data_IF_305346189892
#
_entry.id   IF_305346189892
#
_cell.length_a   1.000
_cell.length_b   1.000
_cell.length_c   1.000
_cell.angle_alpha   90.00
_cell.angle_beta   90.00
_cell.angle_gamma   90.00
#
_symmetry.space_group_name_H-M   'P 1'
#
loop_
_entity.id
_entity.type
_entity.pdbx_description
1 polymer ?
#
# COMPACT_ATOMS: atom_id res chain seq x y z
N UNK A 1 -2.76 -2.35 -13.33
CA UNK A 1 -2.68 -2.26 -11.85
C UNK A 1 -3.31 -1.40 -10.90
N UNK A 2 -2.45 -0.11 -10.84
CA UNK A 2 -2.70 0.87 -10.21
C UNK A 2 -3.60 1.97 -10.67
N UNK A 3 -3.57 1.62 -12.28
CA UNK A 3 -4.45 2.60 -13.22
C UNK A 3 -6.17 1.91 -13.06
N UNK A 4 -6.80 2.37 -13.84
CA UNK A 4 -8.37 2.22 -14.14
C UNK A 4 -8.62 0.90 -14.12
N UNK A 5 -8.10 -0.09 -14.78
CA UNK A 5 -7.91 -1.60 -14.73
C UNK A 5 -7.22 -2.46 -13.87
N UNK A 6 -7.86 -2.58 -12.64
CA UNK A 6 -7.07 -3.58 -11.78
C UNK A 6 -7.63 -4.84 -12.05
N UNK A 7 -6.70 -5.78 -12.28
CA UNK A 7 -6.64 -7.39 -12.42
C UNK A 7 -5.96 -8.21 -11.23
N UNK A 8 -6.18 -9.07 -11.40
CA UNK A 8 -5.53 -10.34 -10.29
C UNK A 8 -4.49 -10.89 -10.77
N UNK A 9 -3.99 -10.88 -11.92
CA UNK A 9 -3.13 -11.27 -12.49
C UNK A 9 -1.74 -10.61 -11.86
N UNK A 10 -1.30 -9.57 -12.22
CA UNK A 10 -0.14 -8.87 -11.80
C UNK A 10 0.02 -8.27 -10.11
N UNK A 11 0.02 -9.75 -9.41
CA UNK A 11 0.53 -9.25 -8.06
C UNK A 11 2.04 -9.34 -7.62
N UNK A 12 2.21 -8.41 -6.54
CA UNK A 12 3.41 -7.90 -6.49
C UNK A 12 4.54 -8.97 -6.19
N UNK A 13 4.56 -9.98 -6.00
CA UNK A 13 5.69 -11.07 -6.12
C UNK A 13 6.13 -11.70 -7.80
N UNK A 14 4.97 -11.82 -9.08
CA UNK A 14 4.67 -11.45 -10.30
C UNK A 14 5.91 -10.83 -11.29
N UNK A 15 5.12 -8.93 -10.67
CA UNK A 15 5.89 -7.72 -10.49
C UNK A 15 7.14 -7.75 -10.63
N UNK A 16 7.34 -7.86 -9.31
CA UNK A 16 9.01 -8.04 -8.93
C UNK A 16 9.75 -9.05 -9.66
N UNK A 17 9.26 -10.18 -9.69
CA UNK A 17 10.27 -11.34 -10.46
C UNK A 17 10.14 -11.02 -11.83
N UNK A 18 9.63 -10.03 -12.80
CA UNK A 18 9.91 -9.66 -13.48
C UNK A 18 11.00 -8.75 -13.61
N UNK A 19 10.57 -8.24 -12.81
CA UNK A 19 11.87 -6.92 -12.70
C UNK A 19 13.09 -7.16 -11.97
N UNK A 20 13.23 -8.13 -11.30
CA UNK A 20 14.51 -8.61 -11.34
C UNK A 20 14.94 -9.90 -12.36
N UNK A 21 14.66 -10.17 -13.06
CA UNK A 21 14.49 -11.36 -14.45
C UNK A 21 15.35 -10.23 -15.55
N UNK A 22 14.55 -9.00 -15.80
CA UNK A 22 14.96 -8.55 -16.77
C UNK A 22 16.45 -7.19 -16.14
N UNK A 23 16.21 -7.11 -14.94
CA UNK A 23 17.70 -6.67 -14.24
C UNK A 23 19.37 -7.26 -14.24
N UNK A 24 18.58 -8.31 -14.74
CA UNK A 24 20.36 -9.23 -14.93
C UNK A 24 20.71 -9.50 -16.36
N UNK A 25 19.81 -8.69 -17.34
CA UNK A 25 20.22 -8.30 -18.83
C UNK A 25 18.98 -8.42 -19.59
N UNK A 26 19.07 -7.30 -20.66
CA UNK A 26 18.35 -7.25 -21.73
C UNK A 26 17.79 -9.02 -21.99
N UNK A 27 15.98 -8.66 -22.43
CA UNK A 27 15.71 -10.30 -21.93
C UNK A 27 14.80 -10.31 -23.61
N UNK A 28 14.54 -10.62 -24.82
CA UNK A 28 13.08 -11.05 -25.35
C UNK A 28 12.40 -11.31 -24.84
N UNK A 29 10.90 -10.39 -25.01
CA UNK A 29 9.66 -10.58 -24.52
C UNK A 29 9.03 -11.82 -24.56
N UNK A 30 9.25 -12.30 -25.71
CA UNK A 30 8.81 -13.56 -25.83
C UNK A 30 9.61 -14.48 -24.76
N UNK A 31 10.63 -14.48 -24.66
CA UNK A 31 11.29 -14.98 -23.87
C UNK A 31 11.39 -15.40 -22.53
N UNK A 32 11.02 -13.55 -21.90
CA UNK A 32 10.74 -13.29 -20.63
C UNK A 32 9.00 -13.96 -20.37
N UNK A 33 8.25 -14.22 -21.45
CA UNK A 33 6.72 -14.68 -21.53
C UNK A 33 6.92 -16.08 -20.74
N UNK A 34 7.83 -16.58 -22.06
CA UNK A 34 8.01 -18.47 -21.69
C UNK A 34 8.67 -18.73 -20.10
N UNK A 35 9.32 -17.56 -19.88
CA UNK A 35 10.18 -17.76 -18.44
C UNK A 35 8.80 -17.56 -16.87
N UNK A 36 7.94 -16.77 -17.12
CA UNK A 36 6.98 -16.34 -16.69
C UNK A 36 5.77 -17.30 -16.56
N UNK A 37 5.38 -17.88 -17.64
CA UNK A 37 4.54 -19.13 -17.75
C UNK A 37 4.90 -19.65 -18.86
N UNK A 38 5.64 -20.30 -17.84
CA UNK A 38 6.09 -22.38 -18.31
C UNK A 38 5.00 -23.19 -18.87
N UNK A 39 5.18 -23.61 -20.25
CA UNK A 39 4.20 -24.44 -20.94
C UNK A 39 3.98 -25.21 -20.11
N UNK A 40 4.89 -26.00 -18.78
CA UNK A 40 4.45 -26.88 -18.30
C UNK A 40 3.55 -26.83 -16.99
N UNK A 41 2.90 -25.49 -16.69
CA UNK A 41 1.68 -25.31 -15.71
C UNK A 41 0.60 -24.61 -16.41
N UNK A 42 1.38 -24.19 -17.77
CA UNK A 42 -0.16 -23.84 -18.78
C UNK A 42 0.15 -24.38 -20.04
N UNK A 43 -0.68 -25.76 -20.32
CA UNK A 43 -0.27 -26.10 -21.28
C UNK A 43 -1.13 -25.82 -22.36
N UNK A 44 -2.21 -25.04 -22.34
CA UNK A 44 -3.22 -24.97 -23.42
C UNK A 44 -2.89 -23.05 -23.66
N UNK A 45 -1.99 -22.71 -23.43
CA UNK A 45 -1.75 -21.34 -23.00
C UNK A 45 -3.19 -20.30 -23.45
N UNK A 46 -4.13 -20.92 -22.81
CA UNK A 46 -5.38 -20.28 -22.95
C UNK A 46 -6.32 -19.10 -21.94
N UNK A 47 -4.37 -19.03 -21.34
CA UNK A 47 -4.85 -17.94 -20.39
C UNK A 47 -3.43 -17.49 -20.18
N UNK A 48 -3.20 -16.52 -20.64
CA UNK A 48 -1.95 -15.53 -19.95
C UNK A 48 -2.24 -14.25 -19.33
N UNK A 49 -1.31 -14.53 -17.93
CA UNK A 49 -0.84 -13.40 -17.12
C UNK A 49 0.25 -12.66 -17.53
N UNK A 50 0.99 -12.83 -18.29
CA UNK A 50 2.41 -12.36 -18.60
C UNK A 50 1.84 -11.02 -19.14
N UNK A 51 1.06 -10.49 -19.95
CA UNK A 51 0.85 -8.94 -20.70
C UNK A 51 0.66 -7.97 -19.73
N UNK A 52 -0.61 -8.54 -18.31
CA UNK A 52 -0.50 -7.40 -17.39
C UNK A 52 0.32 -7.03 -16.47
N UNK A 53 1.13 -8.18 -16.22
CA UNK A 53 2.42 -8.17 -15.41
C UNK A 53 3.37 -7.08 -15.78
N UNK A 54 3.44 -7.24 -17.49
CA UNK A 54 4.52 -6.42 -18.02
C UNK A 54 3.97 -4.93 -17.81
N UNK A 55 2.36 -4.67 -18.44
CA UNK A 55 2.55 -3.83 -18.35
C UNK A 55 2.50 -2.68 -16.93
N UNK A 56 2.40 -3.60 -16.01
CA UNK A 56 2.50 -3.20 -14.71
C UNK A 56 4.22 -2.09 -14.70
N UNK A 57 4.85 -3.27 -15.17
CA UNK A 57 6.18 -2.70 -14.79
C UNK A 57 6.93 -1.73 -16.05
N UNK A 58 6.02 -1.85 -16.65
CA UNK A 58 7.15 -0.64 -17.86
C UNK A 58 5.92 0.60 -17.64
N UNK A 59 4.51 0.80 -17.67
CA UNK A 59 3.70 1.65 -17.61
C UNK A 59 3.40 2.38 -16.52
N UNK A 60 3.32 1.41 -15.10
CA UNK A 60 2.85 2.29 -14.05
C UNK A 60 3.90 2.31 -13.02
N UNK A 61 4.61 1.44 -13.27
CA UNK A 61 6.28 1.02 -11.70
C UNK A 61 7.36 1.83 -12.88
N UNK A 62 7.60 1.88 -14.40
CA UNK A 62 8.43 2.40 -14.85
C UNK A 62 9.88 1.78 -14.71
N UNK A 63 9.85 0.72 -14.27
CA UNK A 63 11.17 0.08 -14.02
C UNK A 63 11.79 -0.61 -15.40
N UNK A 64 10.97 -1.22 -16.01
CA UNK A 64 11.54 -1.74 -17.43
C UNK A 64 10.80 -0.75 -18.57
N UNK A 65 11.82 -0.47 -19.35
CA UNK A 65 11.73 -0.09 -20.70
C UNK A 65 11.34 -1.42 -21.77
N UNK A 66 10.28 -0.92 -22.53
CA UNK A 66 10.37 -2.13 -23.88
C UNK A 66 10.77 -1.19 -24.99
N UNK A 67 11.44 -1.54 -25.76
CA UNK A 67 12.17 -1.57 -26.70
C UNK A 67 12.20 -2.51 -27.94
N UNK A 68 11.05 -2.66 -28.74
CA UNK A 68 10.90 -3.14 -29.96
C UNK A 68 10.22 -5.00 -29.02
N UNK A 69 11.00 -5.67 -29.55
CA UNK A 69 10.77 -7.06 -28.35
C UNK A 69 11.70 -7.83 -27.31
N UNK A 70 12.62 -5.45 -27.01
CA UNK A 70 13.57 -6.26 -25.80
C UNK A 70 13.32 -5.61 -24.80
N UNK A 71 12.87 -6.22 -23.50
CA UNK A 71 12.79 -5.60 -22.40
C UNK A 71 14.54 -5.35 -21.19
N UNK A 72 14.20 -4.07 -21.09
CA UNK A 72 15.53 -3.72 -20.49
C UNK A 72 15.28 -2.39 -19.06
N UNK A 73 15.85 -3.49 -18.27
CA UNK A 73 15.64 -2.86 -16.54
C UNK A 73 16.73 -1.17 -16.48
N UNK A 74 15.29 -0.03 -16.43
CA UNK A 74 16.15 1.09 -15.89
C UNK A 74 15.85 1.36 -15.13
N UNK A 75 15.15 0.92 -14.27
CA UNK A 75 15.37 1.48 -12.36
C UNK A 75 16.34 1.45 -11.72
N UNK A 76 16.74 1.73 -10.68
CA UNK A 76 17.94 1.54 -9.51
C UNK A 76 17.63 0.04 -8.97
N UNK A 77 19.15 -0.83 -9.04
CA UNK A 77 19.21 -1.84 -8.77
C UNK A 77 18.78 -1.97 -7.39
N UNK A 78 18.87 -1.25 -7.01
CA UNK A 78 18.74 -1.26 -5.17
C UNK A 78 17.34 -1.54 -5.36
N UNK A 79 16.00 -0.92 -5.93
CA UNK A 79 14.81 -0.96 -5.69
C UNK A 79 14.88 -2.73 -5.55
N UNK A 80 15.49 -3.40 -6.47
CA UNK A 80 14.63 -5.13 -6.47
C UNK A 80 15.87 -5.84 -5.68
N UNK A 81 16.42 -5.29 -4.57
CA UNK A 81 17.10 -5.59 -3.44
C UNK A 81 16.96 -7.39 -2.77
N UNK A 82 15.48 -6.57 -2.34
CA UNK A 82 14.91 -7.72 -1.85
C UNK A 82 13.15 -7.28 -2.07
N UNK A 83 12.10 -7.83 -1.50
CA UNK A 83 10.83 -7.31 -1.76
C UNK A 83 10.45 -5.90 -0.93
N UNK A 84 11.13 -5.74 -0.07
CA UNK A 84 11.48 -4.69 1.18
C UNK A 84 11.58 -3.52 0.38
N UNK A 85 12.69 -3.24 -0.48
CA UNK A 85 12.89 -2.61 -1.35
C UNK A 85 12.35 -2.22 -2.08
N UNK A 86 11.70 -3.15 -2.65
CA UNK A 86 10.62 -2.93 -3.78
C UNK A 86 9.47 -2.54 -3.28
N UNK A 87 8.95 -3.14 -2.35
CA UNK A 87 7.50 -2.69 -1.20
C UNK A 87 7.75 -0.99 -1.09
N UNK A 88 9.24 -0.37 -0.63
CA UNK A 88 9.27 1.06 -0.22
C UNK A 88 9.40 1.61 -1.74
N UNK A 89 10.17 1.35 -2.48
CA UNK A 89 9.61 1.94 -4.49
C UNK A 89 7.98 2.43 -4.96
N UNK A 90 7.49 1.35 -4.74
CA UNK A 90 5.95 1.38 -4.70
C UNK A 90 5.21 1.96 -4.28
N UNK A 91 5.52 2.43 -2.44
CA UNK A 91 4.84 3.20 -1.65
C UNK A 91 5.33 4.80 -2.27
N UNK A 92 6.41 4.90 -2.74
CA UNK A 92 6.66 6.18 -3.13
C UNK A 92 5.88 6.72 -4.30
N UNK A 93 5.34 5.96 -5.20
CA UNK A 93 4.91 6.39 -6.54
C UNK A 93 3.06 5.84 -7.03
N UNK A 94 2.62 4.79 -6.13
CA UNK A 94 1.85 4.40 -6.42
C UNK A 94 0.45 5.30 -5.78
N UNK A 95 0.16 6.07 -5.21
CA UNK A 95 -0.01 7.07 -4.82
C UNK A 95 -0.69 8.38 -5.01
N UNK A 96 0.31 8.58 -6.34
CA UNK A 96 0.99 10.05 -6.53
C UNK A 96 -0.65 10.20 -7.27
N UNK A 97 -1.34 9.28 -8.25
CA UNK A 97 -2.44 9.57 -8.82
C UNK A 97 -3.60 9.75 -7.90
N UNK A 98 -4.23 10.36 -7.68
CA UNK A 98 -5.44 10.41 -6.65
C UNK A 98 -6.59 9.86 -7.73
N UNK A 99 -6.44 10.10 -8.79
CA UNK A 99 -7.63 10.01 -9.54
C UNK A 99 -7.59 8.42 -9.87
N UNK A 100 -6.39 7.61 -9.30
CA UNK A 100 -6.54 6.22 -9.63
C UNK A 100 -7.95 5.51 -9.49
N UNK A 101 -8.24 4.20 -9.95
CA UNK A 101 -8.89 3.47 -9.18
C UNK A 101 -8.20 3.00 -8.13
N UNK A 102 -7.28 2.32 -7.68
CA UNK A 102 -6.60 2.16 -6.66
C UNK A 102 -6.40 2.38 -5.27
N UNK A 103 -5.90 4.18 -5.88
CA UNK A 103 -5.97 4.82 -4.79
C UNK A 103 -7.40 5.20 -4.37
N UNK A 104 -8.73 5.24 -5.16
CA UNK A 104 -9.65 5.81 -4.51
C UNK A 104 -10.34 4.28 -3.53
N UNK A 105 -9.71 3.10 -3.96
CA UNK A 105 -10.05 2.20 -3.41
C UNK A 105 -9.68 1.35 -2.42
N UNK A 106 -8.36 1.83 -2.29
CA UNK A 106 -7.20 1.97 -0.97
C UNK A 106 -7.42 2.99 0.25
N UNK A 107 -7.96 4.00 -0.12
CA UNK A 107 -8.84 5.42 0.76
C UNK A 107 -10.08 4.45 1.46
N UNK A 108 -10.94 3.71 0.47
CA UNK A 108 -12.00 3.50 0.73
C UNK A 108 -11.91 2.14 2.19
N UNK A 109 -10.90 1.23 1.64
CA UNK A 109 -10.23 0.32 2.85
C UNK A 109 -9.82 0.87 4.11
N UNK A 110 -9.25 2.14 4.59
CA UNK A 110 -8.86 2.87 5.24
C UNK A 110 -9.46 3.64 6.23
N UNK A 111 -10.76 3.93 5.46
CA UNK A 111 -11.98 5.15 5.75
C UNK A 111 -13.32 3.88 6.33
N UNK A 112 -13.00 2.73 6.34
CA UNK A 112 -13.59 2.46 6.37
C UNK A 112 -13.64 1.51 7.84
N UNK A 113 -12.29 1.55 8.71
CA UNK A 113 -12.22 1.43 9.75
C UNK A 113 -12.15 0.00 9.94
N UNK A 114 -12.92 -0.14 11.45
CA UNK A 114 -13.48 -1.62 11.59
C UNK A 114 -14.81 -1.79 10.49
N UNK A 115 -15.49 -1.71 10.10
CA UNK A 115 -17.05 -1.73 9.65
C UNK A 115 -17.30 -2.87 8.46
N UNK A 116 -15.70 -3.08 7.85
CA UNK A 116 -16.32 -4.36 6.95
C UNK A 116 -15.69 -5.83 7.46
N UNK A 117 -15.36 -5.40 9.02
CA UNK A 117 -15.38 -6.64 9.50
C UNK A 117 -16.61 -7.56 9.77
N UNK A 118 -17.89 -6.73 9.44
CA UNK A 118 -19.54 -7.50 9.61
C UNK A 118 -19.43 -8.41 8.39
N UNK A 119 -18.90 -7.98 7.19
CA UNK A 119 -19.02 -8.81 6.09
C UNK A 119 -18.02 -10.05 6.37
N UNK A 120 -18.69 -11.27 5.74
CA UNK A 120 -17.63 -12.31 5.64
C UNK A 120 -16.85 -12.40 4.30
N UNK A 121 -16.70 -11.70 3.28
CA UNK A 121 -15.37 -11.60 2.24
C UNK A 121 -15.58 -10.01 2.30
N UNK A 122 -14.29 -9.43 1.87
CA UNK A 122 -13.92 -8.01 1.22
C UNK A 122 -14.53 -8.35 -0.63
N UNK A 123 -14.91 -9.17 -0.91
CA UNK A 123 -15.82 -9.27 -2.34
C UNK A 123 -17.12 -9.32 -2.24
N UNK A 124 -17.69 -9.09 -0.75
CA UNK A 124 -19.47 -8.90 -0.71
C UNK A 124 -19.98 -8.40 -1.53
N UNK A 125 -20.97 -8.35 -2.04
CA UNK A 125 -21.67 -6.97 -3.27
C UNK A 125 -22.11 -5.61 -1.64
N UNK A 126 -22.31 -5.72 -1.09
CA UNK A 126 -22.09 -4.49 -0.37
C UNK A 126 -21.37 -3.56 0.04
N UNK A 127 -20.18 -4.29 -0.08
CA UNK A 127 -18.82 -3.49 0.07
C UNK A 127 -18.40 -2.74 -0.98
N UNK A 128 -18.64 -3.64 -2.30
CA UNK A 128 -18.61 -3.14 -3.63
C UNK A 128 -19.10 -2.40 -4.04
N UNK A 129 -20.34 -2.28 -3.50
CA UNK A 129 -21.92 -1.04 -3.44
C UNK A 129 -20.97 -0.06 -3.05
N UNK A 130 -20.41 0.09 -1.91
CA UNK A 130 -20.34 1.11 -1.13
C UNK A 130 -18.79 1.90 -1.52
N UNK A 131 -18.17 0.91 -2.04
CA UNK A 131 -17.00 1.90 -2.53
C UNK A 131 -17.23 2.50 -4.12
N UNK A 132 -17.94 1.65 -4.55
CA UNK A 132 -18.49 2.20 -5.96
C UNK A 132 -19.02 3.97 -5.53
N UNK A 133 -19.75 4.18 -4.75
CA UNK A 133 -20.75 5.39 -4.45
C UNK A 133 -19.36 6.24 -3.79
N UNK A 134 -18.26 5.68 -2.67
CA UNK A 134 -17.87 6.55 -2.24
C UNK A 134 -16.56 7.13 -3.04
N UNK A 135 -16.28 6.24 -4.03
CA UNK A 135 -14.99 6.55 -4.80
C UNK A 135 -15.21 6.89 -6.24
N UNK A 136 -16.36 7.11 -6.56
CA UNK A 136 -17.23 7.61 -7.82
C UNK A 136 -17.03 6.93 -9.09
N UNK A 137 -16.73 5.59 -8.64
CA UNK A 137 -16.36 4.37 -9.44
C UNK A 137 -17.72 3.99 -10.24
N UNK A 138 -17.75 4.08 -11.65
CA UNK A 138 -18.70 3.78 -12.41
C UNK A 138 -19.68 2.35 -11.65
N UNK A 139 -18.39 1.33 -12.06
CA UNK A 139 -18.60 -0.20 -11.42
C UNK A 139 -17.49 -0.70 -10.78
N UNK A 140 -17.68 -1.52 -9.08
CA UNK A 140 -16.48 -2.09 -9.14
C UNK A 140 -17.14 -3.72 -8.99
N UNK A 141 -16.51 -4.03 -9.38
CA UNK A 141 -16.40 -5.52 -9.67
C UNK A 141 -15.68 -6.30 -8.69
N UNK A 142 -15.87 -7.78 -8.24
CA UNK A 142 -14.99 -8.98 -7.56
C UNK A 142 -13.91 -9.23 -8.13
N UNK A 143 -13.07 -8.88 -9.21
CA UNK A 143 -11.63 -9.17 -9.91
C UNK A 143 -11.22 -7.70 -9.42
N UNK A 144 -11.63 -6.44 -9.79
CA UNK A 144 -11.17 -5.09 -9.05
C UNK A 144 -10.80 -5.00 -7.16
N UNK A 145 -11.67 -6.07 -6.68
CA UNK A 145 -11.59 -5.81 -5.18
C UNK A 145 -10.39 -6.88 -4.75
N UNK A 146 -10.57 -8.30 -5.25
CA UNK A 146 -9.37 -9.65 -5.24
C UNK A 146 -7.92 -8.89 -6.02
N UNK A 147 -7.65 -8.18 -7.12
CA UNK A 147 -6.83 -7.89 -7.10
C UNK A 147 -6.03 -6.64 -6.31
N UNK A 148 -6.54 -5.49 -5.91
CA UNK A 148 -6.34 -4.81 -5.29
C UNK A 148 -5.66 -5.14 -3.66
N UNK A 149 -6.51 -6.42 -3.27
CA UNK A 149 -6.37 -6.81 -1.80
C UNK A 149 -4.47 -7.14 -2.16
N UNK A 150 -4.00 -8.13 -2.94
CA UNK A 150 -2.74 -8.26 -2.96
C UNK A 150 -1.60 -7.08 -2.59
N UNK A 151 -1.75 -6.16 -3.72
CA UNK A 151 -1.27 -4.96 -3.17
C UNK A 151 -1.19 -3.88 -2.07
N UNK A 152 -2.72 -3.87 -1.59
CA UNK A 152 -3.11 -2.95 -0.34
C UNK A 152 -2.45 -4.21 0.96
N UNK A 153 -2.08 -5.12 0.93
CA UNK A 153 -1.16 -6.02 1.85
C UNK A 153 -0.03 -5.62 1.71
N UNK A 154 0.53 -6.22 0.77
CA UNK A 154 2.26 -5.68 -0.06
C UNK A 154 2.51 -4.35 0.44
N UNK A 155 1.62 -3.20 0.51
CA UNK A 155 2.26 -2.00 0.67
C UNK A 155 2.04 -2.12 1.85
N UNK A 156 1.49 -2.44 2.59
CA UNK A 156 1.78 -2.54 4.28
C UNK A 156 0.45 -2.22 4.50
N UNK A 157 -0.72 -1.52 4.27
CA UNK A 157 -1.67 -0.99 4.85
C UNK A 157 -2.32 -1.74 6.10
N UNK A 158 -2.43 -3.18 6.21
CA UNK A 158 -3.08 -4.13 6.67
C UNK A 158 -3.04 -5.35 6.27
N UNK A 159 -3.51 -6.13 7.24
CA UNK A 159 -3.51 -7.42 6.71
C UNK A 159 -4.52 -8.46 5.90
N UNK A 160 -4.57 -9.01 4.95
CA UNK A 160 -6.00 -10.34 4.59
C UNK A 160 -5.88 -11.62 5.13
N UNK A 161 -6.83 -11.77 6.21
CA UNK A 161 -7.07 -13.14 6.47
C UNK A 161 -7.50 -13.48 5.62
N UNK A 162 -7.16 -14.93 4.70
CA UNK A 162 -7.90 -15.56 3.99
C UNK A 162 -8.00 -17.22 4.76
N UNK A 163 -9.39 -17.11 4.29
CA UNK A 163 -9.75 -18.70 5.49
C UNK A 163 -11.10 -19.20 4.68
N UNK A 164 -12.09 -19.43 6.06
CA UNK A 164 -12.95 -19.59 5.75
C UNK A 164 -13.80 -18.38 5.53
N UNK A 165 -13.70 -17.17 5.58
CA UNK A 165 -14.00 -15.96 5.41
C UNK A 165 -12.72 -15.00 5.12
N UNK A 166 -12.78 -13.96 4.39
CA UNK A 166 -11.74 -12.89 3.64
C UNK A 166 -11.78 -11.38 4.35
N UNK A 167 -11.30 -11.01 5.57
CA UNK A 167 -10.54 -10.05 6.21
C UNK A 167 -9.82 -8.97 5.90
N UNK A 168 -10.14 -7.81 5.99
CA UNK A 168 -9.10 -6.63 5.98
C UNK A 168 -8.91 -6.28 7.74
N UNK A 169 -7.72 -6.64 8.08
CA UNK A 169 -7.62 -6.73 9.12
C UNK A 169 -6.51 -4.70 9.12
N UNK A 170 -7.24 -3.72 9.73
CA UNK A 170 -6.30 -2.31 9.67
C UNK A 170 -5.18 -2.06 10.39
N UNK A 171 -4.12 -2.16 9.94
CA UNK A 171 -2.98 -1.95 10.41
C UNK A 171 -1.63 -1.37 9.52
N UNK A 172 -1.63 -0.05 9.28
CA UNK A 172 -0.77 0.14 8.45
C UNK A 172 0.65 0.49 8.85
N UNK A 173 1.27 -0.51 9.72
CA UNK A 173 2.81 -0.42 10.63
C UNK A 173 3.86 -0.26 9.33
N UNK A 174 3.65 -1.21 8.46
CA UNK A 174 5.08 -1.39 7.32
C UNK A 174 4.87 -0.84 6.34
N UNK A 175 3.67 0.33 5.83
CA UNK A 175 3.94 1.35 5.24
C UNK A 175 3.96 2.55 6.38
N UNK A 176 3.49 2.85 7.21
CA UNK A 176 4.26 3.99 8.30
C UNK A 176 5.70 4.22 8.30
N UNK A 177 6.25 3.27 8.38
CA UNK A 177 7.79 2.47 8.52
C UNK A 177 8.19 3.31 6.82
N UNK A 178 7.73 2.69 6.26
CA UNK A 178 8.64 3.10 4.93
C UNK A 178 8.10 4.88 4.27
N UNK A 179 7.08 5.15 5.06
CA UNK A 179 6.84 6.54 4.88
C UNK A 179 7.92 7.50 5.53
N UNK A 180 7.88 7.18 7.20
CA UNK A 180 8.97 7.96 7.84
C UNK A 180 10.19 7.59 7.17
N UNK A 181 10.61 6.58 6.54
CA UNK A 181 12.04 6.54 6.01
C UNK A 181 11.98 7.49 4.71
N UNK A 182 10.88 7.84 3.55
CA UNK A 182 11.01 8.37 2.45
C UNK A 182 10.81 9.74 2.65
N UNK A 183 10.18 10.39 4.08
CA UNK A 183 10.09 11.24 4.49
C UNK A 183 11.43 12.02 4.91
N UNK A 184 12.25 11.05 5.35
CA UNK A 184 13.62 10.88 5.90
C UNK A 184 14.16 11.47 7.38
N UNK A 185 12.72 11.61 8.40
CA UNK A 185 12.32 12.00 9.62
C UNK A 185 13.76 11.93 10.41
N UNK A 186 14.00 12.92 11.08
CA UNK A 186 15.30 13.05 11.93
C UNK A 186 15.01 12.44 13.46
N UNK A 187 16.10 11.22 13.51
CA UNK A 187 16.17 10.69 14.54
C UNK A 187 15.85 11.38 15.64
N UNK A 188 15.12 11.47 16.88
CA UNK A 188 15.20 11.89 17.97
C UNK A 188 14.34 12.99 17.91
N UNK A 189 14.35 13.54 16.79
CA UNK A 189 13.07 15.04 16.13
C UNK A 189 11.89 14.34 17.33
N UNK A 190 11.57 15.42 17.97
CA UNK A 190 10.33 15.74 18.00
C UNK A 190 9.32 16.58 17.54
N UNK A 191 8.34 16.31 16.47
CA UNK A 191 7.12 16.79 16.19
C UNK A 191 6.13 16.89 16.65
N UNK A 192 5.50 18.28 16.60
CA UNK A 192 4.05 18.52 16.70
C UNK A 192 3.61 17.43 15.13
N UNK A 193 2.29 16.85 15.74
CA UNK A 193 1.12 16.00 15.02
C UNK A 193 1.29 16.84 13.84
N UNK A 194 0.65 17.88 13.71
CA UNK A 194 1.03 19.09 12.50
C UNK A 194 2.16 18.93 11.30
N UNK A 195 3.27 18.88 11.95
CA UNK A 195 4.57 18.70 11.03
C UNK A 195 4.85 17.46 10.45
N UNK A 196 4.59 16.42 11.69
CA UNK A 196 4.57 14.79 11.43
C UNK A 196 3.47 14.65 10.13
N UNK A 197 2.61 15.34 10.55
CA UNK A 197 1.43 14.66 8.58
C UNK A 197 2.11 15.84 8.05
N UNK A 198 2.75 16.86 8.20
CA UNK A 198 3.22 17.82 6.71
C UNK A 198 4.67 16.63 6.40
N UNK A 199 5.34 16.36 6.96
CA UNK A 199 6.23 15.46 6.61
C UNK A 199 6.14 14.56 5.59
N UNK A 200 4.90 13.66 5.63
CA UNK A 200 4.39 12.65 5.34
C UNK A 200 3.55 12.84 4.20
N UNK A 201 3.02 14.11 3.99
CA UNK A 201 2.13 14.27 3.03
C UNK A 201 2.06 13.45 1.39
N UNK A 202 3.43 13.68 0.93
CA UNK A 202 3.75 13.50 -0.20
C UNK A 202 3.40 11.79 -0.74
N UNK A 203 4.01 11.40 0.46
CA UNK A 203 4.17 9.92 0.35
C UNK A 203 2.61 8.78 0.68
N UNK A 204 2.24 9.10 1.98
CA UNK A 204 1.26 8.76 2.30
C UNK A 204 -0.04 9.70 2.44
N UNK A 205 -0.43 10.13 1.49
CA UNK A 205 -1.96 11.47 1.08
C UNK A 205 -2.99 10.56 0.67
N UNK A 206 -3.35 8.97 0.84
CA UNK A 206 -4.15 8.28 0.59
C UNK A 206 -4.93 7.71 1.85
N UNK A 207 -3.95 8.03 3.14
CA UNK A 207 -3.83 7.49 4.28
C UNK A 207 -4.27 9.03 5.02
N UNK A 208 -3.85 10.10 4.35
CA UNK A 208 -3.78 11.38 5.42
C UNK A 208 -4.90 12.11 5.10
N UNK A 209 -5.54 12.35 3.38
CA UNK A 209 -6.66 12.89 2.93
C UNK A 209 -7.70 13.86 3.63
N UNK A 210 -8.22 12.70 4.26
CA UNK A 210 -9.15 12.45 5.10
C UNK A 210 -8.86 12.79 7.08
N UNK A 211 -8.07 12.55 6.98
CA UNK A 211 -7.43 12.94 8.55
C UNK A 211 -7.22 14.45 8.49
N UNK A 212 -6.74 15.07 7.69
CA UNK A 212 -6.35 16.36 7.76
C UNK A 212 -7.30 17.17 8.07
N UNK A 213 -8.33 16.95 7.50
CA UNK A 213 -9.63 17.76 7.57
C UNK A 213 -10.31 17.54 8.59
N UNK A 214 -10.66 16.04 9.29
CA UNK A 214 -11.23 15.55 10.57
C UNK A 214 -10.33 15.80 11.88
N UNK A 215 -8.95 16.23 11.49
CA UNK A 215 -7.73 16.03 12.40
C UNK A 215 -7.66 14.63 13.51
N UNK A 216 -8.32 13.65 12.81
CA UNK A 216 -8.57 12.33 13.16
C UNK A 216 -8.04 10.54 12.27
N UNK A 217 -7.25 9.96 12.84
CA UNK A 217 -6.69 9.06 12.32
C UNK A 217 -7.45 7.88 12.12
N UNK A 218 -7.84 7.40 10.88
CA UNK A 218 -8.23 6.44 10.92
C UNK A 218 -7.59 4.82 11.34
N UNK A 219 -8.12 3.78 11.57
CA UNK A 219 -8.08 2.61 12.80
C UNK A 219 -6.47 1.91 11.82
N UNK A 220 -6.40 1.94 10.52
CA UNK A 220 -5.00 1.69 10.28
C UNK A 220 -4.11 2.40 11.26
N UNK A 221 -4.05 3.68 10.69
CA UNK A 221 -2.84 5.00 11.27
C UNK A 221 -2.63 4.81 12.57
N UNK A 222 -4.04 4.39 12.96
CA UNK A 222 -4.30 4.41 14.26
C UNK A 222 -3.36 3.31 15.08
N UNK A 223 -3.18 1.99 14.82
CA UNK A 223 -2.65 0.84 14.93
C UNK A 223 -1.69 1.00 14.69
N UNK A 224 -0.84 1.18 13.67
CA UNK A 224 0.20 1.80 12.90
C UNK A 224 0.99 2.36 14.30
N UNK A 225 0.50 3.83 14.42
CA UNK A 225 1.36 4.40 15.64
C UNK A 225 1.48 4.43 16.93
N UNK A 226 0.46 3.10 17.52
CA UNK A 226 0.16 2.56 18.63
C UNK A 226 1.68 0.92 18.57
N UNK A 227 1.20 0.37 17.57
CA UNK A 227 2.33 -0.53 17.13
C UNK A 227 3.87 0.38 17.40
N UNK A 228 4.06 1.14 16.71
CA UNK A 228 5.29 1.43 16.55
C UNK A 228 5.57 2.41 17.90
N UNK A 229 5.14 2.75 18.73
CA UNK A 229 5.30 3.17 20.13
C UNK A 229 5.59 1.83 21.12
N UNK A 230 4.86 0.83 21.06
CA UNK A 230 5.03 -0.27 21.49
C UNK A 230 6.44 -0.91 21.33
N UNK A 231 7.23 -0.89 20.13
CA UNK A 231 8.46 -1.46 19.33
C UNK A 231 9.29 0.32 19.85
N UNK A 232 9.19 0.82 19.92
CA UNK A 232 10.19 2.29 20.28
C UNK A 232 10.54 2.74 19.27
N UNK A 233 10.15 2.75 17.85
CA UNK A 233 10.54 3.04 17.00
C UNK A 233 9.82 4.59 16.98
N UNK A 234 8.59 5.04 17.27
CA UNK A 234 7.89 6.32 17.74
C UNK A 234 7.86 6.14 19.52
N UNK A 235 7.77 7.53 19.83
CA UNK A 235 7.33 7.82 20.93
C UNK A 235 5.88 8.98 20.86
N UNK A 236 5.02 8.58 21.28
CA UNK A 236 3.77 9.04 21.39
C UNK A 236 3.43 9.81 22.70
N UNK A 237 3.25 11.18 22.66
CA UNK A 237 3.17 12.42 23.27
C UNK A 237 1.76 13.35 23.58
N UNK A 238 1.39 13.56 24.81
CA UNK A 238 0.20 14.29 25.30
C UNK A 238 0.90 15.63 25.94
N UNK A 239 0.92 16.72 25.24
CA UNK A 239 1.70 17.79 25.34
C UNK A 239 0.31 18.55 26.36
N UNK A 240 -0.43 19.26 27.15
CA UNK A 240 -1.48 19.77 27.57
C UNK A 240 -1.53 20.99 27.08
N UNK A 241 -0.69 22.08 26.95
CA UNK A 241 -0.07 23.56 26.80
C UNK A 241 -0.40 23.10 24.73
N UNK A 242 -0.02 21.83 24.10
CA UNK A 242 -0.36 22.16 22.85
C UNK A 242 -1.00 22.27 21.94
N UNK A 243 -1.45 23.47 20.99
CA UNK A 243 -2.86 23.85 20.22
C UNK A 243 -2.95 23.12 19.48
N UNK A 244 -2.46 22.35 18.94
CA UNK A 244 -3.03 21.21 18.05
C UNK A 244 -2.74 19.86 18.71
N UNK A 245 -4.07 19.24 18.41
CA UNK A 245 -4.73 17.72 19.40
C UNK A 245 -5.06 16.90 17.73
N UNK A 246 -4.74 15.79 17.51
CA UNK A 246 -5.62 14.63 16.51
C UNK A 246 -5.92 13.61 17.26
N UNK A 247 -7.00 12.78 17.04
CA UNK A 247 -7.50 12.06 17.54
C UNK A 247 -6.92 10.66 16.34
N UNK A 248 -7.13 9.79 17.29
CA UNK A 248 -6.98 8.19 16.94
C UNK A 248 -8.06 7.56 16.88
N UNK A 249 -8.47 6.74 16.02
CA UNK A 249 -9.09 5.67 15.94
C UNK A 249 -9.49 5.22 17.55
N UNK A 250 -10.26 5.05 18.01
CA UNK A 250 -11.19 4.94 19.78
C UNK A 250 -10.34 2.96 20.08
N UNK A 251 -9.64 3.07 20.47
CA UNK A 251 -8.83 1.70 21.48
C UNK A 251 -8.99 1.73 23.18
N UNK A 252 -9.80 1.12 23.61
CA UNK A 252 -9.72 1.52 25.15
C UNK A 252 -8.97 0.67 25.72
N UNK A 253 -7.84 -0.19 25.11
CA UNK A 253 -7.10 -1.46 25.41
C UNK A 253 -5.10 -1.23 25.64
N UNK A 254 -5.21 0.26 25.09
CA UNK A 254 -4.34 0.52 25.08
C UNK A 254 -3.93 1.98 25.55
N UNK A 255 -2.37 1.92 26.28
CA UNK A 255 -2.36 3.68 26.64
C UNK A 255 -2.43 5.43 26.07
N UNK A 256 -2.79 5.09 24.75
CA UNK A 256 -3.08 6.47 23.79
C UNK A 256 -4.13 5.93 23.10
N UNK A 257 -5.22 6.03 24.19
CA UNK A 257 -6.66 5.71 23.60
C UNK A 257 -6.89 6.47 22.45
N UNK A 258 -7.17 7.57 22.57
CA UNK A 258 -7.98 9.09 21.51
C UNK A 258 -7.31 10.33 21.21
N UNK A 259 -6.39 10.41 21.92
CA UNK A 259 -5.44 11.56 21.62
C UNK A 259 -4.19 11.57 21.81
N UNK A 260 -3.48 12.58 20.34
CA UNK A 260 -2.47 12.81 20.81
C UNK A 260 -1.67 14.36 20.63
N UNK A 261 -0.60 14.73 20.43
CA UNK A 261 -0.32 16.10 20.33
C UNK A 261 1.10 16.38 19.36
N UNK A 262 1.85 15.11 19.83
CA UNK A 262 3.53 14.99 19.66
C UNK A 262 3.90 13.82 19.21
N UNK A 263 5.09 13.41 18.43
CA UNK A 263 5.35 12.05 17.92
C UNK A 263 7.09 12.59 18.08
N UNK A 264 8.24 11.59 18.97
CA UNK A 264 9.51 11.54 18.66
C UNK A 264 9.93 10.26 17.96
N UNK A 265 9.85 10.86 16.40
CA UNK A 265 10.49 9.51 15.78
C UNK A 265 11.98 8.81 16.42
N UNK A 266 12.46 7.48 16.59
CA UNK A 266 13.18 6.70 17.25
C UNK A 266 14.02 6.14 16.16
N UNK A 267 13.44 5.98 14.73
CA UNK A 267 13.72 5.08 13.43
C UNK A 267 12.77 3.87 13.78
N UNK A 268 12.76 3.33 12.33
CA UNK A 268 11.96 2.06 12.34
C UNK A 268 13.06 0.57 12.82
N UNK A 269 12.56 -0.49 12.95
CA UNK A 269 12.95 -1.65 13.21
C UNK A 269 12.59 -2.43 12.61
N UNK A 270 13.64 -2.48 11.31
CA UNK A 270 13.07 -4.12 9.98
C UNK A 270 13.69 -5.31 10.78
N UNK A 271 12.41 -6.23 10.60
CA UNK A 271 12.86 -7.54 11.59
C UNK A 271 13.21 -8.54 10.13
#
# INVERSE_FOLDING_TARGET
MFDNNIKTEPIPERVYELCKMVSKGDIDDNVARERMEPKGINPSGSTSYYPSIREVCVQELKLIEKDNDTLKFIGDKTVIKSLETFRMYCNSIVFNNKDSYFYKITKCYLEANNTWLKYKTLTDVNIRREVQEKAGIQLVNEQMMLGSRFWISFLGFGYIQEGYAMYFLPNMHVALQDYCELAELEKNKEYSVGEFVEQLHKYASVALESAEEKKEFNAAMSNALRQMHDRKEVVLKKNLDSKEKWKLFLDSTHEFTDEFTHIVYKGVKRG
#
